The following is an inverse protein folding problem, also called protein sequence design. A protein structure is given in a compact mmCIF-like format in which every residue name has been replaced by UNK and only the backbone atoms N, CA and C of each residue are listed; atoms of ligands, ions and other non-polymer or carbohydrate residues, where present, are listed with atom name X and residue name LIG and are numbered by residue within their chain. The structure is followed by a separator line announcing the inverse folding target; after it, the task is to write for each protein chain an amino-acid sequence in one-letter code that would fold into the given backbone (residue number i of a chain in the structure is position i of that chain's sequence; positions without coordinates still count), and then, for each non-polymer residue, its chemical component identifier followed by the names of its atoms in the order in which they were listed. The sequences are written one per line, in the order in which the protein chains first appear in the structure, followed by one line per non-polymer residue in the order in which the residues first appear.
data_IF_141956957865
#
_entry.id   IF_141956957865
#
_cell.length_a   1.000
_cell.length_b   1.000
_cell.length_c   1.000
_cell.angle_alpha   90.00
_cell.angle_beta   90.00
_cell.angle_gamma   90.00
#
_symmetry.space_group_name_H-M   'P 1'
#
loop_
_entity.id
_entity.type
_entity.pdbx_description
1 polymer ?
#
# COMPACT_ATOMS: atom_id res chain seq x y z
N UNK A 1 11.74 -2.68 -3.10
CA UNK A 1 11.87 -3.95 -2.39
C UNK A 1 10.42 -4.21 -2.18
N UNK A 2 10.45 -5.41 -2.96
CA UNK A 2 9.09 -6.74 -3.00
C UNK A 2 8.98 -7.67 -1.40
N UNK A 3 8.14 -7.57 -0.79
CA UNK A 3 7.75 -8.28 0.49
C UNK A 3 7.35 -10.17 -0.77
N UNK A 4 7.40 -10.74 1.36
CA UNK A 4 7.53 -12.27 0.17
C UNK A 4 6.09 -12.77 -0.08
N UNK A 5 5.22 -12.20 0.13
CA UNK A 5 3.66 -12.23 -0.62
C UNK A 5 3.81 -11.71 -2.17
N UNK A 6 3.98 -10.66 -2.57
CA UNK A 6 4.25 -10.17 -3.91
C UNK A 6 5.11 -10.93 -4.43
N UNK A 7 6.48 -11.70 -4.06
CA UNK A 7 7.57 -12.32 -5.01
C UNK A 7 6.99 -13.57 -5.14
N UNK A 8 6.01 -14.18 -4.24
CA UNK A 8 5.40 -15.77 -4.26
C UNK A 8 4.74 -15.34 -5.76
N UNK A 9 3.55 -14.30 -5.67
CA UNK A 9 2.71 -13.76 -6.43
C UNK A 9 3.71 -13.90 -7.92
N UNK A 10 4.39 -13.02 -8.09
CA UNK A 10 5.59 -13.70 -9.64
C UNK A 10 6.05 -14.63 -9.62
N UNK A 11 6.35 -15.46 -8.64
CA UNK A 11 7.29 -16.35 -8.43
C UNK A 11 6.15 -17.70 -9.26
N UNK A 12 4.72 -17.62 -9.13
CA UNK A 12 3.53 -18.61 -9.52
C UNK A 12 2.82 -18.20 -10.84
N UNK A 13 3.14 -16.84 -11.16
CA UNK A 13 2.33 -15.61 -12.19
C UNK A 13 3.27 -17.28 -13.56
N UNK A 14 1.99 -17.22 -14.26
CA UNK A 14 1.85 -17.89 -15.47
C UNK A 14 3.19 -17.18 -16.59
N UNK A 15 4.36 -18.01 -16.70
CA UNK A 15 5.07 -17.55 -17.90
C UNK A 15 4.86 -18.25 -19.09
N UNK A 16 5.04 -16.89 -19.89
CA UNK A 16 4.92 -16.73 -21.17
C UNK A 16 6.08 -16.81 -22.21
N UNK A 17 5.98 -16.96 -23.22
CA UNK A 17 7.28 -16.31 -24.45
C UNK A 17 7.59 -14.90 -24.34
N UNK A 18 6.49 -14.12 -23.55
CA UNK A 18 6.97 -12.60 -23.64
C UNK A 18 8.07 -12.50 -22.35
N UNK A 19 8.94 -11.38 -22.75
CA UNK A 19 10.25 -10.88 -21.80
C UNK A 19 9.23 -9.98 -20.92
N UNK A 20 7.78 -9.80 -21.28
CA UNK A 20 6.69 -8.58 -20.03
C UNK A 20 6.35 -9.91 -19.34
N UNK A 21 5.84 -9.48 -17.62
CA UNK A 21 5.62 -10.20 -16.71
C UNK A 21 3.88 -10.20 -17.60
N UNK A 22 3.51 -9.36 -17.49
CA UNK A 22 2.38 -9.28 -17.96
C UNK A 22 1.94 -8.83 -19.90
N UNK A 23 2.13 -9.15 -20.22
CA UNK A 23 2.00 -8.85 -21.61
C UNK A 23 0.73 -8.64 -22.45
N UNK A 24 0.86 -7.89 -22.94
CA UNK A 24 -0.13 -7.64 -24.20
C UNK A 24 -0.71 -8.87 -24.94
N UNK A 25 -1.93 -8.02 -25.83
CA UNK A 25 -2.63 -9.16 -26.82
C UNK A 25 -1.38 -9.72 -27.81
N UNK A 26 -0.61 -8.73 -28.04
CA UNK A 26 0.43 -9.47 -29.11
C UNK A 26 1.59 -10.12 -28.37
N UNK A 27 1.81 -10.22 -27.47
CA UNK A 27 3.07 -10.58 -26.76
C UNK A 27 3.66 -8.76 -26.30
N UNK A 28 3.33 -7.85 -26.79
CA UNK A 28 4.10 -6.76 -26.11
C UNK A 28 3.96 -6.23 -24.97
N UNK A 29 4.19 -5.14 -24.82
CA UNK A 29 3.71 -4.08 -23.38
C UNK A 29 2.30 -4.06 -23.33
N UNK A 30 1.81 -4.17 -21.96
CA UNK A 30 0.52 -4.18 -21.49
C UNK A 30 0.24 -2.80 -21.77
N UNK A 31 -0.68 -1.93 -22.42
CA UNK A 31 -0.53 -0.55 -22.64
C UNK A 31 -1.85 -0.31 -21.92
N UNK A 32 -3.19 -0.90 -21.78
CA UNK A 32 -4.02 -0.76 -21.13
C UNK A 32 -4.35 -1.60 -20.42
N UNK A 33 -5.42 -1.36 -18.94
CA UNK A 33 -5.62 -2.46 -17.69
C UNK A 33 -6.96 -1.63 -17.82
N UNK A 34 -7.84 -0.73 -18.47
CA UNK A 34 -8.71 -0.22 -18.30
C UNK A 34 -10.33 -0.93 -17.64
N UNK A 35 -10.19 -2.61 -19.25
CA UNK A 35 -11.25 -2.96 -19.20
C UNK A 35 -11.05 -4.04 -17.54
N UNK A 36 -10.22 -4.50 -17.14
CA UNK A 36 -10.17 -4.96 -16.18
C UNK A 36 -10.22 -4.23 -14.96
N UNK A 37 -9.75 -2.89 -14.62
CA UNK A 37 -10.89 -1.78 -13.71
C UNK A 37 -11.94 -1.35 -13.56
N UNK A 38 -12.49 -1.40 -14.64
CA UNK A 38 -14.00 -1.12 -15.12
C UNK A 38 -14.84 -2.77 -14.50
N UNK A 39 -14.25 -3.86 -15.03
CA UNK A 39 -14.96 -4.99 -14.41
C UNK A 39 -14.70 -5.23 -13.01
N UNK A 40 -13.50 -4.70 -12.24
CA UNK A 40 -13.09 -4.73 -10.83
C UNK A 40 -14.40 -3.83 -9.99
N UNK A 41 -14.15 -2.45 -10.64
CA UNK A 41 -15.34 -1.30 -9.98
C UNK A 41 -16.94 -1.61 -10.10
N UNK A 42 -17.07 -2.80 -11.11
CA UNK A 42 -18.41 -3.17 -11.00
C UNK A 42 -18.80 -4.49 -10.48
N UNK A 43 -17.55 -5.45 -10.33
CA UNK A 43 -17.68 -6.30 -9.70
C UNK A 43 -18.14 -5.92 -7.46
N UNK A 44 -17.36 -5.03 -7.10
CA UNK A 44 -16.95 -4.26 -5.93
C UNK A 44 -18.06 -2.91 -5.27
N UNK A 45 -18.68 -2.91 -6.37
CA UNK A 45 -19.74 -1.50 -6.39
C UNK A 45 -19.06 -0.49 -5.47
N UNK A 46 -18.22 0.25 -6.05
CA UNK A 46 -17.10 1.19 -6.06
C UNK A 46 -17.45 2.28 -6.70
N UNK A 47 -17.50 3.31 -6.93
CA UNK A 47 -17.90 4.64 -7.35
C UNK A 47 -17.19 4.91 -9.07
N UNK A 48 -17.65 4.90 -10.16
CA UNK A 48 -16.91 5.14 -11.58
C UNK A 48 -16.00 6.30 -11.06
N UNK A 49 -15.84 7.36 -10.36
CA UNK A 49 -14.59 8.26 -10.11
C UNK A 49 -13.76 7.73 -9.22
N UNK A 50 -13.72 6.97 -8.53
CA UNK A 50 -13.02 6.11 -7.82
C UNK A 50 -11.34 5.58 -8.59
N UNK A 51 -10.46 6.10 -8.21
CA UNK A 51 -9.13 5.71 -8.87
C UNK A 51 -8.54 4.05 -8.28
N UNK A 52 -8.80 3.05 -8.58
CA UNK A 52 -8.41 1.93 -8.04
C UNK A 52 -7.16 1.79 -7.86
N UNK A 53 -5.79 2.03 -8.64
CA UNK A 53 -4.77 1.59 -8.39
C UNK A 53 -4.16 2.95 -7.44
N UNK A 54 -4.84 4.10 -7.37
CA UNK A 54 -4.14 5.09 -6.80
C UNK A 54 -4.72 4.91 -4.94
N UNK A 55 -6.24 4.71 -5.35
CA UNK A 55 -6.92 4.00 -3.90
C UNK A 55 -6.17 3.08 -3.37
N UNK A 56 -5.67 1.54 -3.65
CA UNK A 56 -5.27 1.12 -3.01
C UNK A 56 -3.37 1.64 -2.78
N UNK A 57 -2.62 2.13 -3.28
CA UNK A 57 -1.45 2.86 -3.05
C UNK A 57 -2.26 3.37 -1.57
N UNK A 58 -2.85 4.33 -1.25
CA UNK A 58 -3.52 5.26 -0.20
C UNK A 58 -4.03 4.22 1.10
N UNK A 59 -4.46 3.13 0.98
CA UNK A 59 -4.17 2.14 1.87
C UNK A 59 -3.06 1.71 2.47
N UNK A 60 -2.68 0.96 1.13
CA UNK A 60 -1.21 0.74 1.64
C UNK A 60 -0.47 1.56 2.37
N UNK A 61 -0.27 2.92 1.90
CA UNK A 61 0.66 4.02 2.73
C UNK A 61 -0.01 4.19 4.20
N UNK A 62 -1.44 4.39 3.90
CA UNK A 62 -2.08 4.58 5.68
C UNK A 62 -2.09 3.35 6.40
N UNK A 63 -2.07 1.85 6.02
CA UNK A 63 -1.87 0.99 6.99
C UNK A 63 -0.61 1.11 7.80
N UNK A 64 0.49 1.12 6.69
CA UNK A 64 1.96 1.10 7.26
C UNK A 64 1.95 2.20 8.20
N UNK A 65 1.38 3.55 8.30
CA UNK A 65 1.92 4.57 8.65
C UNK A 65 1.05 4.76 9.68
N UNK A 66 0.03 3.76 10.46
CA UNK A 66 -1.20 3.45 11.35
C UNK A 66 -0.56 2.40 12.00
N UNK A 67 0.62 1.87 11.90
CA UNK A 67 1.49 0.94 12.54
C UNK A 67 2.22 1.36 13.00
N UNK A 68 2.39 2.67 13.08
CA UNK A 68 3.64 3.00 13.98
C UNK A 68 5.17 2.39 14.28
N UNK A 69 5.21 1.30 13.33
CA UNK A 69 6.54 0.30 12.91
C UNK A 69 7.65 1.32 11.89
N UNK A 70 6.56 1.60 10.60
CA UNK A 70 7.72 2.34 9.74
C UNK A 70 7.39 3.42 9.97
N UNK A 71 8.52 4.51 9.96
CA UNK A 71 8.87 5.86 9.80
C UNK A 71 8.58 6.25 8.87
N UNK A 72 8.34 7.65 8.56
CA UNK A 72 7.89 8.56 6.99
C UNK A 72 9.08 8.39 6.22
N UNK A 73 10.40 8.64 6.26
CA UNK A 73 11.35 8.68 5.50
C UNK A 73 11.27 6.95 4.76
N UNK A 74 11.33 5.39 5.39
CA UNK A 74 11.20 4.06 4.89
C UNK A 74 9.88 4.76 3.97
N UNK A 75 8.45 5.09 4.43
CA UNK A 75 7.66 5.49 3.73
C UNK A 75 7.49 6.03 2.87
N UNK A 76 7.98 6.92 2.71
CA UNK A 76 8.30 7.80 1.47
C UNK A 76 9.24 6.83 0.32
N UNK A 77 10.11 5.97 0.66
CA UNK A 77 11.08 5.24 -0.28
C UNK A 77 10.07 3.89 -0.89
N UNK A 78 9.23 3.44 0.52
CA UNK A 78 8.26 2.39 -0.03
C UNK A 78 7.53 2.84 -1.24
N UNK A 79 6.85 3.78 -1.06
CA UNK A 79 5.57 4.28 -1.60
C UNK A 79 6.55 5.42 -3.32
N UNK A 80 7.58 5.21 -3.11
CA UNK A 80 8.50 5.88 -4.43
C UNK A 80 8.13 7.34 -4.75
N UNK A 81 7.94 8.01 -3.61
CA UNK A 81 7.52 9.49 -3.53
C UNK A 81 9.02 10.20 -3.89
N UNK A 82 8.80 11.19 -4.87
CA UNK A 82 9.87 11.55 -5.03
C UNK A 82 10.35 13.19 -3.86
N UNK A 83 9.51 13.29 -3.37
CA UNK A 83 9.62 14.52 -2.50
C UNK A 83 8.63 14.20 -1.19
N UNK A 84 9.14 14.49 -0.28
CA UNK A 84 8.76 14.24 1.73
C UNK A 84 7.01 14.59 1.65
N UNK A 85 6.97 15.78 0.72
CA UNK A 85 5.59 16.67 1.21
C UNK A 85 4.83 15.72 0.23
N UNK A 86 4.76 14.60 -0.78
CA UNK A 86 4.31 13.61 -0.95
C UNK A 86 3.57 13.10 0.27
N UNK A 87 4.23 12.43 0.73
CA UNK A 87 4.41 11.26 1.89
C UNK A 87 3.39 11.99 2.99
N UNK A 88 3.72 13.71 3.42
CA UNK A 88 3.53 14.19 4.54
C UNK A 88 1.92 13.71 5.25
N UNK A 89 0.80 14.17 4.02
CA UNK A 89 -0.45 13.27 4.33
C UNK A 89 -0.72 12.72 5.05
N UNK A 90 0.10 11.44 5.41
CA UNK A 90 -0.04 10.45 6.22
C UNK A 90 0.39 10.27 7.49
N UNK A 91 1.27 11.91 7.82
CA UNK A 91 1.90 12.19 9.06
C UNK A 91 1.11 12.39 10.59
N UNK A 92 -0.16 12.54 9.97
CA UNK A 92 -1.11 12.53 10.81
C UNK A 92 -1.63 11.24 11.46
N UNK A 93 -1.25 9.74 11.19
CA UNK A 93 -1.95 8.88 11.48
C UNK A 93 -0.68 8.22 12.17
N UNK A 94 0.65 8.50 11.84
CA UNK A 94 1.91 7.99 12.60
C UNK A 94 1.91 8.58 13.85
N UNK A 95 1.56 10.03 13.49
CA UNK A 95 1.30 10.53 15.30
C UNK A 95 0.53 10.45 16.27
N UNK A 96 -1.12 9.80 15.69
CA UNK A 96 -1.87 8.93 16.44
C UNK A 96 -1.62 7.50 16.78
N UNK A 97 -0.78 6.84 15.99
CA UNK A 97 -0.28 5.23 16.55
C UNK A 97 1.18 5.89 17.68
N UNK A 98 1.52 7.29 17.47
CA UNK A 98 2.48 6.85 18.42
C UNK A 98 2.52 7.74 20.03
N UNK A 99 1.08 8.61 19.44
CA UNK A 99 0.00 8.62 21.20
C UNK A 99 -0.31 7.53 21.95
N UNK A 100 -0.96 6.22 20.79
CA UNK A 100 -1.41 5.34 21.46
C UNK A 100 -0.44 4.77 22.15
N UNK A 101 0.81 4.35 21.24
CA UNK A 101 1.84 3.64 21.82
C UNK A 101 2.54 4.20 23.42
N UNK A 102 2.50 5.53 23.54
CA UNK A 102 2.84 6.27 24.70
C UNK A 102 1.89 6.12 25.86
N UNK A 103 0.40 5.72 25.45
CA UNK A 103 -0.45 5.52 26.38
C UNK A 103 -0.83 4.31 27.34
N UNK A 104 -0.08 3.46 26.54
CA UNK A 104 0.00 1.88 26.90
C UNK A 104 1.24 2.08 28.11
N UNK A 105 2.20 2.99 28.29
CA UNK A 105 2.95 2.67 29.30
C UNK A 105 2.50 3.17 30.34
N UNK A 106 1.30 4.02 30.30
CA UNK A 106 0.87 5.25 31.32
C UNK A 106 0.04 3.80 32.33
N UNK A 107 -0.82 3.00 31.38
CA UNK A 107 -1.41 1.83 31.65
C UNK A 107 -1.00 0.95 32.13
N UNK A 108 0.16 0.60 32.01
CA UNK A 108 1.25 -0.03 32.31
C UNK A 108 1.61 -0.10 34.26
N UNK A 109 2.15 1.33 33.89
CA UNK A 109 2.57 2.06 35.24
C UNK A 109 1.61 1.71 36.19
N UNK A 110 0.47 2.58 35.96
CA UNK A 110 -0.99 2.51 36.46
C UNK A 110 -1.49 0.95 37.53
N UNK A 111 -0.60 -0.05 36.39
CA UNK A 111 -1.33 -1.20 36.53
C UNK A 111 -0.55 -1.97 37.66
N UNK A 112 1.07 -1.29 37.81
CA UNK A 112 1.63 -1.92 39.01
C UNK A 112 1.68 -0.83 40.29
N UNK A 113 1.28 0.06 40.24
CA UNK A 113 0.59 0.83 41.66
C UNK A 113 -0.33 0.25 42.32
N UNK A 114 -1.17 -1.08 41.89
CA UNK A 114 -1.81 -1.72 42.88
C UNK A 114 -1.29 -3.17 43.57
#
# INVERSE_FOLDING_TARGET
PMNDSALNLFRDHPRTESEFVFPGRKGGPRTDIKRALTRIKKATGLPDDFRILHGLRHVYASILASSGQVDMFHLQKLLNHQSPQMTQRYAHLRDEALKQASNVLVEQMNGISK
#
